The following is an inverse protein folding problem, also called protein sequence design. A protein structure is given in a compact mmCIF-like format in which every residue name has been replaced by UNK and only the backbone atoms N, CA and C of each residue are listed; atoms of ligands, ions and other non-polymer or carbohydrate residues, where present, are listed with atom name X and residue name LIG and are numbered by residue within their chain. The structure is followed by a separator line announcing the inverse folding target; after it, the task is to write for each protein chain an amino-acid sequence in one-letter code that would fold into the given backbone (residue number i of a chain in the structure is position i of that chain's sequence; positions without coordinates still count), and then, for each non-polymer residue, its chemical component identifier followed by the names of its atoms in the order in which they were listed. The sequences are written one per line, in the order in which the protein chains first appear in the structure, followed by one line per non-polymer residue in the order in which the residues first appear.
data_IF_624611446009
#
_entry.id   IF_624611446009
#
_cell.length_a   1.000
_cell.length_b   1.000
_cell.length_c   1.000
_cell.angle_alpha   90.00
_cell.angle_beta   90.00
_cell.angle_gamma   90.00
#
_symmetry.space_group_name_H-M   'P 1'
#
loop_
_entity.id
_entity.type
_entity.pdbx_description
1 polymer ?
#
# COMPACT_ATOMS: atom_id res chain seq x y z
N UNK A 1 -21.33 17.20 29.39
CA UNK A 1 -20.32 18.17 28.60
C UNK A 1 -19.18 17.13 29.18
N UNK A 2 -18.97 17.51 30.37
CA UNK A 2 -17.67 17.07 30.94
C UNK A 2 -17.13 14.99 30.95
N UNK A 3 -17.94 14.62 31.41
CA UNK A 3 -18.22 13.27 31.21
C UNK A 3 -18.42 12.44 29.79
N UNK A 4 -19.00 13.37 28.94
CA UNK A 4 -18.56 12.92 27.15
C UNK A 4 -17.31 13.13 26.97
N UNK A 5 -16.77 14.36 27.35
CA UNK A 5 -15.58 14.66 26.80
C UNK A 5 -14.28 13.63 27.76
N UNK A 6 -14.37 13.05 28.50
CA UNK A 6 -13.50 12.43 29.50
C UNK A 6 -13.66 10.70 28.84
N UNK A 7 -14.73 10.50 28.55
CA UNK A 7 -15.16 9.34 27.55
C UNK A 7 -14.32 9.79 26.17
N UNK A 8 -14.28 10.60 25.58
CA UNK A 8 -14.27 10.72 24.15
C UNK A 8 -12.06 10.44 24.18
N UNK A 9 -12.00 11.59 25.39
CA UNK A 9 -10.23 11.42 25.61
C UNK A 9 -9.88 10.22 25.98
N UNK A 10 -10.53 9.28 26.32
CA UNK A 10 -9.97 7.57 26.83
C UNK A 10 -10.20 6.88 25.53
N UNK A 11 -10.85 6.83 24.99
CA UNK A 11 -11.16 6.23 23.64
C UNK A 11 -10.54 6.83 22.56
N UNK A 12 -9.81 7.93 22.51
CA UNK A 12 -8.76 8.86 21.62
C UNK A 12 -7.39 7.92 21.96
N UNK A 13 -6.89 8.07 23.11
CA UNK A 13 -5.86 7.38 24.07
C UNK A 13 -5.77 5.84 23.72
N UNK A 14 -6.76 5.32 23.76
CA UNK A 14 -7.18 4.09 23.27
C UNK A 14 -6.33 3.39 21.59
N UNK A 15 -7.43 4.60 21.00
CA UNK A 15 -7.22 4.88 19.37
C UNK A 15 -5.55 4.89 19.10
N UNK A 16 -5.05 5.90 19.99
CA UNK A 16 -3.61 6.26 19.44
C UNK A 16 -2.54 5.23 19.80
N UNK A 17 -2.82 4.27 20.27
CA UNK A 17 -1.67 3.22 21.13
C UNK A 17 -2.02 2.21 20.47
N UNK A 18 -3.57 2.02 19.87
CA UNK A 18 -3.75 0.53 18.68
C UNK A 18 -2.61 1.48 17.23
N UNK A 19 -2.71 2.22 17.02
CA UNK A 19 -2.56 2.63 15.89
C UNK A 19 -1.10 3.07 15.89
N UNK A 20 -0.41 3.38 16.93
CA UNK A 20 0.99 3.40 17.06
C UNK A 20 1.30 2.13 16.67
N UNK A 21 0.78 0.89 17.12
CA UNK A 21 1.11 -0.36 17.15
C UNK A 21 1.22 -0.87 15.57
N UNK A 22 -0.52 -0.71 14.86
CA UNK A 22 -0.51 -0.80 13.26
C UNK A 22 0.55 0.20 12.52
N UNK A 23 1.12 1.36 12.95
CA UNK A 23 2.16 1.72 12.61
C UNK A 23 3.54 1.40 12.39
N UNK A 24 3.87 0.54 14.12
CA UNK A 24 5.69 -0.05 13.76
C UNK A 24 5.45 -1.17 12.51
N UNK A 25 3.91 -2.32 12.82
CA UNK A 25 3.95 -3.56 11.62
C UNK A 25 4.02 -2.79 10.45
N UNK A 26 3.58 -1.54 9.76
CA UNK A 26 3.62 -0.90 8.99
C UNK A 26 5.06 -0.65 8.56
N UNK A 27 5.52 -0.45 9.51
CA UNK A 27 7.37 0.63 9.25
C UNK A 27 8.10 -0.95 8.46
N UNK A 28 7.96 -2.16 9.25
CA UNK A 28 8.56 -3.59 9.62
C UNK A 28 8.14 -3.85 8.09
N UNK A 29 7.25 -4.20 7.89
CA UNK A 29 6.01 -4.70 6.46
C UNK A 29 6.89 -3.45 5.55
N UNK A 30 7.03 -2.34 5.36
CA UNK A 30 7.85 -1.60 4.28
C UNK A 30 9.46 -1.72 4.50
N UNK A 31 9.72 -1.82 5.33
CA UNK A 31 11.55 -2.46 5.64
C UNK A 31 11.67 -3.50 4.68
N UNK A 32 10.96 -4.72 4.95
CA UNK A 32 11.04 -5.76 3.84
C UNK A 32 10.90 -5.77 2.20
N UNK A 33 9.88 -4.48 1.89
CA UNK A 33 10.33 -4.37 0.53
C UNK A 33 11.35 -4.00 -0.25
N UNK A 34 12.79 -3.88 0.67
CA UNK A 34 14.03 -4.16 0.18
C UNK A 34 14.46 -5.16 -0.58
N UNK A 35 13.76 -6.34 0.55
CA UNK A 35 14.81 -7.52 0.24
C UNK A 35 13.18 -8.61 -1.10
N UNK A 36 12.24 -8.08 -0.67
CA UNK A 36 11.61 -8.68 -1.53
C UNK A 36 11.11 -8.55 -3.46
N UNK A 37 12.41 -8.88 -4.17
CA UNK A 37 12.29 -9.31 -5.39
C UNK A 37 12.02 -10.38 -5.69
N UNK A 38 12.01 -10.97 -4.98
CA UNK A 38 11.95 -12.77 -5.71
C UNK A 38 10.30 -12.63 -5.68
N UNK A 39 9.55 -12.63 -7.23
CA UNK A 39 8.60 -12.95 -7.94
C UNK A 39 7.62 -13.69 -7.07
N UNK A 40 8.06 -14.88 -6.23
CA UNK A 40 7.04 -15.41 -5.60
C UNK A 40 6.34 -15.12 -4.26
N UNK A 41 7.25 -14.15 -3.79
CA UNK A 41 6.68 -13.15 -2.52
C UNK A 41 5.78 -11.91 -2.70
N UNK A 42 6.10 -11.19 -3.99
CA UNK A 42 5.48 -9.96 -4.40
C UNK A 42 3.86 -10.11 -4.06
N UNK A 43 3.11 -11.15 -4.17
CA UNK A 43 1.83 -10.79 -4.72
C UNK A 43 1.43 -10.75 -3.16
N UNK A 44 2.07 -11.87 -2.44
CA UNK A 44 1.55 -11.98 -0.85
C UNK A 44 2.05 -10.72 -0.06
N UNK A 45 2.83 -10.29 -0.69
CA UNK A 45 3.38 -9.04 0.02
C UNK A 45 2.48 -7.80 0.02
N UNK A 46 2.13 -7.45 -1.83
CA UNK A 46 1.01 -6.39 -2.29
C UNK A 46 -0.23 -6.60 -1.53
N UNK A 47 -0.75 -7.35 -1.42
CA UNK A 47 -1.96 -7.78 -0.56
C UNK A 47 -1.71 -7.53 0.73
N UNK A 48 -0.62 -7.75 1.88
CA UNK A 48 -0.43 -7.31 3.00
C UNK A 48 -0.30 -6.00 3.07
N UNK A 49 0.45 -5.45 2.03
CA UNK A 49 0.64 -3.48 2.00
C UNK A 49 -1.25 -2.98 2.04
N UNK A 50 -1.58 -3.26 0.87
CA UNK A 50 -3.01 -3.09 0.91
C UNK A 50 -4.15 -2.97 1.39
N UNK A 51 -3.93 -4.62 2.55
CA UNK A 51 -4.51 -4.37 3.58
C UNK A 51 -4.13 -3.65 4.74
N UNK A 52 -2.56 -3.18 5.18
CA UNK A 52 -2.36 -1.87 5.88
C UNK A 52 -2.93 -1.05 5.55
N UNK A 53 -2.89 -0.84 4.20
CA UNK A 53 -3.09 0.45 3.72
C UNK A 53 -4.46 0.69 3.97
N UNK A 54 -5.55 -0.24 3.66
CA UNK A 54 -6.70 0.23 4.50
C UNK A 54 -7.05 0.30 6.15
N UNK A 55 -6.43 -0.52 6.71
CA UNK A 55 -6.56 -0.47 8.06
C UNK A 55 -5.92 0.79 8.64
N UNK A 56 -5.26 1.67 8.09
CA UNK A 56 -4.57 3.16 8.49
C UNK A 56 -5.30 3.81 7.87
N UNK A 57 -6.17 3.56 6.78
CA UNK A 57 -7.12 4.60 6.47
C UNK A 57 -8.67 4.84 7.25
N UNK A 58 -9.38 3.77 7.43
CA UNK A 58 -9.97 3.24 8.53
C UNK A 58 -9.93 4.26 9.66
N UNK A 59 -8.60 3.65 10.32
CA UNK A 59 -8.19 4.18 11.87
C UNK A 59 -8.16 5.70 11.80
N UNK A 60 -7.43 6.27 10.90
CA UNK A 60 -7.20 7.68 10.57
C UNK A 60 -8.64 8.33 10.45
N UNK A 61 -10.11 7.90 9.89
CA UNK A 61 -11.16 8.45 9.55
C UNK A 61 -11.34 8.63 11.15
N UNK A 62 -11.48 7.32 11.73
CA UNK A 62 -12.24 7.42 13.03
C UNK A 62 -11.44 8.32 13.79
N UNK A 63 -10.03 8.50 14.13
CA UNK A 63 -9.31 9.38 14.21
C UNK A 63 -10.10 10.70 14.81
N UNK A 64 -10.08 11.01 13.25
CA UNK A 64 -10.22 12.44 12.98
C UNK A 64 -11.58 12.76 13.43
N UNK A 65 -12.86 11.85 13.43
CA UNK A 65 -14.04 11.99 14.12
C UNK A 65 -13.88 12.41 15.31
N UNK A 66 -12.57 11.73 16.59
CA UNK A 66 -12.73 11.43 17.57
C UNK A 66 -12.42 12.92 17.87
N UNK A 67 -11.11 13.35 17.57
CA UNK A 67 -10.61 14.61 17.26
C UNK A 67 -11.36 16.04 17.17
N UNK A 68 -12.36 15.82 16.27
CA UNK A 68 -12.74 17.21 16.01
C UNK A 68 -14.11 17.18 17.00
N UNK A 69 -15.12 16.13 17.38
CA UNK A 69 -16.13 15.95 18.39
C UNK A 69 -15.03 16.57 19.85
N UNK A 70 -13.68 16.06 20.02
CA UNK A 70 -13.42 16.46 21.56
C UNK A 70 -13.17 18.33 21.01
N UNK A 71 -12.60 18.50 19.93
CA UNK A 71 -12.40 19.98 19.42
C UNK A 71 -14.12 20.78 20.22
N UNK A 72 -14.94 20.06 19.70
CA UNK A 72 -16.27 20.63 19.97
C UNK A 72 -16.48 20.88 21.43
N UNK A 73 -16.13 20.40 22.61
CA UNK A 73 -16.42 20.00 24.00
C UNK A 73 -15.05 20.47 24.78
N UNK A 74 -14.23 21.42 24.07
CA UNK A 74 -13.01 21.60 24.99
C UNK A 74 -13.15 22.95 24.86
N UNK A 75 -12.60 23.62 26.25
CA UNK A 75 -13.35 24.89 26.39
C UNK A 75 -12.04 25.71 25.50
N UNK A 76 -12.57 27.16 25.37
CA UNK A 76 -11.20 27.87 23.88
C UNK A 76 -9.91 28.08 24.32
N UNK A 77 -9.51 28.22 25.75
CA UNK A 77 -8.54 28.09 25.90
C UNK A 77 -7.65 27.01 25.77
N UNK A 78 -7.89 25.68 25.55
CA UNK A 78 -7.74 24.52 25.42
C UNK A 78 -7.30 24.13 24.25
N UNK A 79 -7.95 24.49 23.07
CA UNK A 79 -7.92 24.24 21.53
C UNK A 79 -7.19 23.81 21.16
N UNK A 80 -5.86 25.04 21.34
CA UNK A 80 -4.43 25.09 20.64
C UNK A 80 -4.37 23.47 20.73
N UNK A 81 -3.91 23.07 22.33
CA UNK A 81 -2.92 22.12 22.47
C UNK A 81 -3.81 21.00 22.08
N UNK A 82 -4.82 20.78 22.05
CA UNK A 82 -6.16 19.58 21.44
C UNK A 82 -5.56 19.52 20.02
N UNK A 83 -5.42 20.24 19.19
CA UNK A 83 -5.13 20.29 17.54
C UNK A 83 -3.46 20.05 17.49
N UNK A 84 -2.64 20.37 18.74
CA UNK A 84 -1.67 20.33 18.31
C UNK A 84 -1.29 18.44 18.66
N UNK A 85 -2.24 17.92 19.41
CA UNK A 85 -1.81 16.86 19.77
C UNK A 85 -2.47 15.71 18.81
N UNK A 86 -3.15 15.97 18.23
CA UNK A 86 -4.96 15.59 17.09
C UNK A 86 -3.23 15.19 15.60
N UNK A 87 -2.68 16.60 15.62
CA UNK A 87 -1.63 16.28 14.85
C UNK A 87 -0.62 15.20 14.25
N UNK A 88 0.23 15.20 15.28
CA UNK A 88 1.24 14.17 15.03
C UNK A 88 1.27 12.96 14.66
N UNK A 89 0.27 12.22 14.91
CA UNK A 89 -0.42 10.72 14.79
C UNK A 89 -1.10 10.54 13.45
N UNK A 90 -1.64 11.75 13.02
CA UNK A 90 -1.86 12.03 11.76
C UNK A 90 -1.41 12.11 10.71
N UNK A 91 -0.16 13.07 11.47
CA UNK A 91 0.74 13.18 9.93
C UNK A 91 2.10 11.53 9.97
N UNK A 92 1.87 11.02 10.90
CA UNK A 92 2.48 9.77 11.01
C UNK A 92 1.78 8.77 9.80
N UNK A 93 0.49 8.66 10.14
CA UNK A 93 -0.85 7.82 9.45
C UNK A 93 -0.21 8.15 7.62
N UNK A 94 -0.37 9.45 7.35
CA UNK A 94 -0.40 10.23 6.37
C UNK A 94 0.88 9.57 5.51
N UNK A 95 1.75 9.99 5.97
CA UNK A 95 3.31 9.40 5.81
C UNK A 95 3.08 7.58 5.77
N UNK A 96 2.93 6.81 6.66
CA UNK A 96 2.70 5.62 5.98
C UNK A 96 2.20 4.70 4.51
N UNK A 97 0.94 6.55 4.70
CA UNK A 97 0.08 5.42 3.96
C UNK A 97 0.62 5.99 2.13
N UNK A 98 1.18 7.02 2.19
CA UNK A 98 1.92 7.40 1.08
C UNK A 98 3.13 7.02 0.51
N UNK A 99 3.86 6.19 1.72
CA UNK A 99 4.99 5.16 1.52
C UNK A 99 4.06 3.65 0.91
N UNK A 100 2.99 3.55 1.54
CA UNK A 100 2.99 2.18 0.93
C UNK A 100 1.76 2.30 -0.50
N UNK A 101 1.84 3.94 -0.74
CA UNK A 101 1.31 3.82 -2.31
C UNK A 101 2.54 4.08 -3.19
N UNK A 102 3.90 4.76 -3.04
CA UNK A 102 4.68 4.77 -3.64
C UNK A 102 5.51 3.08 -3.72
N UNK A 103 5.07 2.18 -3.07
CA UNK A 103 5.57 0.87 -3.11
C UNK A 103 4.64 0.24 -3.79
N UNK A 104 3.68 0.29 -3.63
CA UNK A 104 2.38 -0.46 -4.45
C UNK A 104 2.69 -0.23 -6.15
N UNK A 105 2.97 1.10 -6.18
CA UNK A 105 2.96 2.07 -7.54
C UNK A 105 4.19 1.16 -8.36
N UNK A 106 5.55 1.29 -7.59
CA UNK A 106 6.76 0.11 -7.83
C UNK A 106 6.36 -1.06 -8.13
N UNK A 107 5.67 -1.61 -7.39
CA UNK A 107 5.46 -3.06 -7.89
C UNK A 107 4.51 -3.54 -9.26
N UNK A 108 3.90 -2.65 -9.17
CA UNK A 108 3.08 -2.46 -10.78
C UNK A 108 3.71 -2.00 -11.67
N UNK A 109 4.61 -1.21 -11.67
CA UNK A 109 5.54 -0.85 -13.23
C UNK A 109 6.69 -1.97 -13.06
N UNK A 110 7.21 -2.58 -12.11
CA UNK A 110 7.93 -3.71 -12.18
C UNK A 110 7.49 -4.77 -12.78
N UNK A 111 6.28 -5.50 -12.65
CA UNK A 111 5.71 -6.35 -13.51
C UNK A 111 5.09 -6.37 -14.96
N UNK A 112 4.74 -4.63 -15.18
CA UNK A 112 4.41 -4.20 -16.32
C UNK A 112 5.92 -4.54 -16.88
N UNK A 113 7.28 -4.29 -16.89
CA UNK A 113 8.05 -4.43 -17.16
C UNK A 113 8.73 -5.53 -18.09
N UNK A 114 8.56 -7.03 -17.71
CA UNK A 114 8.44 -7.98 -17.44
C UNK A 114 7.60 -8.81 -18.70
N UNK A 115 6.19 -8.41 -18.79
CA UNK A 115 5.13 -8.71 -19.55
C UNK A 115 5.93 -7.50 -21.09
N UNK A 116 6.52 -7.00 -21.39
CA UNK A 116 6.70 -6.17 -22.16
C UNK A 116 7.83 -6.70 -23.46
N UNK A 117 8.32 -8.23 -23.32
CA UNK A 117 9.07 -8.64 -24.53
C UNK A 117 8.09 -9.09 -25.34
N UNK A 118 7.97 -8.41 -26.03
CA UNK A 118 7.12 -8.74 -27.26
C UNK A 118 7.75 -10.41 -28.37
N UNK A 119 7.31 -11.01 -28.43
CA UNK A 119 7.65 -12.24 -29.13
C UNK A 119 7.14 -12.31 -30.10
N UNK A 120 8.81 -11.64 -30.98
CA UNK A 120 9.05 -11.72 -32.78
C UNK A 120 9.96 -12.49 -32.90
N UNK A 121 10.01 -13.82 -33.32
CA UNK A 121 10.65 -14.70 -33.49
C UNK A 121 10.14 -16.08 -33.30
N UNK A 122 8.97 -15.63 -34.00
CA UNK A 122 8.72 -17.62 -34.69
C UNK A 122 7.79 -17.55 -35.76
N UNK A 123 8.54 -17.16 -37.22
CA UNK A 123 7.89 -17.70 -38.60
C UNK A 123 8.65 -18.64 -38.97
N UNK A 124 7.96 -20.01 -38.55
CA UNK A 124 8.01 -21.49 -39.28
C UNK A 124 9.23 -21.54 -40.59
N UNK A 125 10.33 -22.13 -40.14
CA UNK A 125 10.67 -23.48 -41.06
C UNK A 125 9.61 -24.60 -41.26
N UNK A 126 8.87 -24.88 -42.36
CA UNK A 126 9.05 -26.31 -42.55
C UNK A 126 7.73 -26.47 -43.73
N UNK A 127 8.26 -26.41 -45.36
CA UNK A 127 7.74 -27.85 -46.34
C UNK A 127 8.40 -27.63 -47.29
N UNK A 128 8.62 -28.80 -47.72
CA UNK A 128 8.60 -30.24 -47.62
C UNK A 128 9.69 -30.90 -48.60
N UNK A 129 10.01 -32.46 -48.14
CA UNK A 129 11.20 -33.32 -48.71
C UNK A 129 10.83 -33.48 -50.45
N UNK A 130 12.12 -33.95 -51.21
CA UNK A 130 12.98 -34.59 -51.71
C UNK A 130 12.31 -35.59 -52.64
N UNK A 131 12.96 -35.50 -53.89
CA UNK A 131 13.49 -36.11 -55.38
C UNK A 131 12.33 -36.89 -56.23
N UNK A 132 12.99 -37.47 -57.35
CA UNK A 132 13.93 -37.40 -58.20
C UNK A 132 13.60 -36.45 -59.53
N UNK A 133 14.86 -36.71 -60.43
CA UNK A 133 15.05 -36.35 -62.20
C UNK A 133 15.02 -37.67 -62.40
N UNK A 134 14.35 -37.10 -64.02
CA UNK A 134 14.01 -37.89 -64.97
C UNK A 134 14.18 -37.67 -66.65
N UNK A 135 15.48 -38.18 -67.26
CA UNK A 135 15.86 -38.10 -67.91
C UNK A 135 15.29 -37.94 -69.23
N UNK A 136 14.59 -37.21 -70.28
CA UNK A 136 14.63 -37.15 -71.59
C UNK A 136 14.97 -36.48 -73.02
N UNK A 137 16.42 -36.49 -73.45
CA UNK A 137 16.38 -37.12 -74.80
C UNK A 137 15.79 -35.87 -75.72
N UNK A 138 16.80 -35.10 -76.43
CA UNK A 138 16.77 -35.28 -77.78
C UNK A 138 18.29 -34.65 -78.49
#
# INVERSE_FOLDING_TARGET
MAEELKKLVKIRGGLRASLTKTLAVTEELLAQSTEIFEETQASDFEIKLTQQRVILGEKLALLKSFDDKIILLVEDGNIEDEVASADDIRQAIQRAIIHIDLILEKLKKEWNKDSGSSPSNLESSLSQATVPPTSKVR
#
